data_IF_173162517459
#
_entry.id   IF_173162517459
#
_cell.length_a   1.000
_cell.length_b   1.000
_cell.length_c   1.000
_cell.angle_alpha   90.00
_cell.angle_beta   90.00
_cell.angle_gamma   90.00
#
_symmetry.space_group_name_H-M   'P 1'
#
loop_
_entity.id
_entity.type
_entity.pdbx_description
1 polymer ?
#
# COMPACT_ATOMS: atom_id res chain seq x y z
N UNK A 1 -13.07 11.06 1.67
CA UNK A 1 -14.05 10.91 0.60
C UNK A 1 -13.90 9.52 0.34
N UNK A 2 -15.39 9.19 0.56
CA UNK A 2 -15.81 7.63 0.22
C UNK A 2 -15.85 6.87 -1.20
N UNK A 3 -15.69 5.82 -1.42
CA UNK A 3 -15.15 5.20 -2.55
C UNK A 3 -15.37 3.89 -2.47
N UNK A 4 -16.79 3.61 -3.58
CA UNK A 4 -17.29 2.01 -3.38
C UNK A 4 -16.58 1.30 -4.65
N UNK A 5 -16.24 0.06 -3.64
CA UNK A 5 -15.58 -1.04 -4.21
C UNK A 5 -16.94 -2.04 -4.99
N UNK A 6 -16.71 -2.28 -6.23
CA UNK A 6 -17.80 -3.39 -7.20
C UNK A 6 -17.40 -4.13 -6.65
N UNK A 7 -18.99 -4.82 -6.68
CA UNK A 7 -19.68 -5.83 -5.80
C UNK A 7 -18.60 -6.21 -4.61
N UNK A 8 -19.53 -4.99 -3.85
CA UNK A 8 -18.31 -5.82 -2.31
C UNK A 8 -19.29 -4.60 -1.28
N UNK A 9 -19.49 -5.33 -0.56
CA UNK A 9 -19.98 -4.21 0.73
C UNK A 9 -18.51 -3.29 1.44
N UNK A 10 -17.73 -3.66 0.77
CA UNK A 10 -16.28 -2.60 1.72
C UNK A 10 -16.11 -1.25 0.48
N UNK A 11 -15.57 -0.15 1.30
CA UNK A 11 -15.30 0.84 0.98
C UNK A 11 -14.15 1.32 1.01
N UNK A 12 -13.11 2.33 0.16
CA UNK A 12 -12.13 2.87 0.29
C UNK A 12 -12.45 4.25 0.47
N UNK A 13 -12.05 4.91 1.64
CA UNK A 13 -12.38 6.16 1.98
C UNK A 13 -11.27 6.68 2.40
N UNK A 14 -10.56 8.21 2.64
CA UNK A 14 -9.69 8.81 3.39
C UNK A 14 -10.04 9.17 4.62
N UNK A 15 -9.16 9.26 5.10
CA UNK A 15 -8.37 9.01 6.77
C UNK A 15 -7.92 9.78 7.18
N UNK A 16 -7.87 11.02 6.91
CA UNK A 16 -6.70 12.43 6.97
C UNK A 16 -6.65 12.90 8.90
N UNK A 17 -6.94 12.44 9.60
CA UNK A 17 -7.33 12.58 10.67
C UNK A 17 -6.19 11.54 11.19
N UNK A 18 -6.07 10.40 10.86
CA UNK A 18 -4.94 9.40 11.16
C UNK A 18 -3.87 10.00 10.46
N UNK A 19 -3.20 11.10 10.07
CA UNK A 19 -2.47 11.86 10.10
C UNK A 19 -1.53 12.20 10.76
N UNK A 20 -0.36 12.19 11.30
CA UNK A 20 0.07 12.08 12.68
C UNK A 20 0.26 14.10 12.68
N UNK A 21 -0.33 14.71 13.55
CA UNK A 21 -0.11 16.26 13.59
C UNK A 21 1.10 16.57 14.07
N UNK A 22 2.01 15.46 14.66
CA UNK A 22 3.25 16.07 14.97
C UNK A 22 4.11 15.99 13.43
N UNK A 23 4.12 15.55 12.48
CA UNK A 23 4.48 15.72 11.05
C UNK A 23 5.20 17.21 10.62
N UNK A 24 4.00 18.01 10.98
CA UNK A 24 4.12 19.10 10.82
C UNK A 24 4.62 20.16 9.17
N UNK A 25 5.36 19.21 8.48
CA UNK A 25 5.03 19.52 6.97
C UNK A 25 3.66 19.40 5.85
N UNK A 26 3.45 20.69 6.25
CA UNK A 26 2.40 20.55 4.91
C UNK A 26 2.77 19.57 3.13
N UNK A 27 3.61 20.16 2.91
CA UNK A 27 4.49 19.28 1.96
C UNK A 27 4.08 18.53 1.92
N UNK A 28 4.68 17.81 2.90
CA UNK A 28 4.24 15.83 3.24
C UNK A 28 3.24 15.62 3.44
N UNK A 29 2.38 16.56 4.01
CA UNK A 29 0.59 16.47 3.93
C UNK A 29 -0.02 16.22 2.78
N UNK A 30 0.16 16.98 1.91
CA UNK A 30 -0.33 16.86 0.63
C UNK A 30 -0.02 15.82 -0.13
N UNK A 31 1.14 15.17 0.05
CA UNK A 31 1.45 13.64 -0.97
C UNK A 31 1.10 12.63 -0.36
N UNK A 32 0.68 12.59 1.50
CA UNK A 32 0.70 11.71 1.76
C UNK A 32 -0.94 11.24 1.81
N UNK A 33 -1.37 10.01 1.53
CA UNK A 33 -2.93 9.44 1.38
C UNK A 33 -3.06 8.25 2.25
N UNK A 34 -4.00 8.34 3.07
CA UNK A 34 -4.62 7.28 3.99
C UNK A 34 -5.70 6.60 3.36
N UNK A 35 -5.80 5.40 2.72
CA UNK A 35 -7.14 4.57 2.37
C UNK A 35 -7.36 3.45 3.27
N UNK A 36 -8.78 3.47 3.23
CA UNK A 36 -9.36 2.88 4.28
C UNK A 36 -10.60 1.78 3.47
N UNK A 37 -10.06 0.59 4.09
CA UNK A 37 -11.30 -0.84 3.34
C UNK A 37 -12.12 -0.53 4.73
N UNK A 38 -13.52 -0.58 4.66
CA UNK A 38 -14.58 -0.43 5.66
C UNK A 38 -15.70 -1.41 5.22
N UNK A 39 -16.03 -1.99 6.41
CA UNK A 39 -17.26 -2.78 5.79
C UNK A 39 -18.77 -2.07 6.15
N UNK A 40 -19.33 -1.82 4.91
CA UNK A 40 -20.74 -1.05 4.61
C UNK A 40 -21.74 -0.72 5.61
N UNK A 41 -21.41 -2.56 5.97
CA UNK A 41 -22.45 -2.99 7.31
C UNK A 41 -22.38 -2.92 8.59
N UNK A 42 -21.33 -2.93 9.09
CA UNK A 42 -21.08 -2.41 10.55
C UNK A 42 -20.14 -1.27 10.48
N UNK A 43 -19.42 -0.77 9.64
CA UNK A 43 -18.32 0.52 9.65
C UNK A 43 -17.42 -0.02 10.13
N UNK A 44 -17.02 -1.45 10.56
CA UNK A 44 -15.53 -1.53 10.54
C UNK A 44 -14.67 -1.44 9.78
N UNK A 45 -13.02 -1.54 9.94
CA UNK A 45 -12.27 -0.90 9.18
C UNK A 45 -11.11 -2.62 9.36
N UNK A 46 -11.17 -2.99 8.15
CA UNK A 46 -11.09 -4.19 7.86
C UNK A 46 -9.43 -4.21 7.22
N UNK A 47 -9.05 -3.25 6.27
CA UNK A 47 -7.86 -2.93 6.46
C UNK A 47 -7.53 -1.47 5.80
N UNK A 48 -5.97 -0.90 5.57
CA UNK A 48 -5.99 0.42 4.77
C UNK A 48 -4.41 0.32 4.51
N UNK A 49 -3.87 1.41 3.56
CA UNK A 49 -2.77 1.68 2.91
C UNK A 49 -2.70 2.91 3.47
N UNK A 50 -1.31 3.40 3.37
CA UNK A 50 -0.97 4.36 3.77
C UNK A 50 0.42 4.78 2.25
N UNK A 51 -0.09 6.11 1.65
CA UNK A 51 1.02 6.25 0.37
C UNK A 51 1.30 7.25 1.01
N UNK A 52 2.41 7.66 0.54
CA UNK A 52 3.94 8.56 0.56
C UNK A 52 4.71 8.84 -0.36
N UNK A 53 5.40 9.73 -0.68
CA UNK A 53 6.74 9.41 -1.66
C UNK A 53 7.74 8.71 -0.63
N UNK A 54 8.41 8.06 -1.47
CA UNK A 54 9.41 7.07 -1.27
C UNK A 54 10.46 8.15 -1.25
N UNK A 55 10.98 9.04 -2.04
CA UNK A 55 12.44 9.36 -2.30
C UNK A 55 11.58 11.32 -2.18
N UNK A 56 12.91 12.17 -2.46
CA UNK A 56 13.10 13.50 -2.74
C UNK A 56 13.54 13.78 -3.91
N UNK A 57 13.60 14.99 -4.22
CA UNK A 57 14.28 15.57 -4.93
C UNK A 57 13.76 15.00 -6.45
N UNK A 58 15.34 14.53 -7.31
CA UNK A 58 15.23 13.94 -8.74
C UNK A 58 14.09 12.11 -8.55
N UNK A 59 14.41 11.76 -7.68
CA UNK A 59 13.40 10.61 -7.34
C UNK A 59 11.67 10.93 -6.81
N UNK A 60 11.93 11.99 -6.76
CA UNK A 60 10.28 12.25 -5.82
C UNK A 60 9.18 12.02 -6.59
N UNK A 61 9.41 11.30 -7.85
CA UNK A 61 7.95 10.83 -8.50
C UNK A 61 8.13 9.38 -7.88
N UNK A 62 8.49 8.77 -7.55
CA UNK A 62 8.59 7.33 -6.82
C UNK A 62 8.03 7.22 -5.06
N UNK A 63 6.83 6.71 -5.05
CA UNK A 63 6.20 6.44 -4.13
C UNK A 63 5.91 5.25 -3.90
N UNK A 64 5.89 5.11 -2.51
CA UNK A 64 5.97 4.05 -1.47
C UNK A 64 4.28 3.25 -0.96
N UNK A 65 4.16 2.41 -0.50
CA UNK A 65 2.88 2.03 0.63
C UNK A 65 2.98 0.90 1.39
N UNK A 66 2.53 1.01 2.09
CA UNK A 66 2.20 0.12 3.21
C UNK A 66 0.32 -0.50 3.43
N UNK A 67 0.61 -1.18 3.51
CA UNK A 67 -0.97 -2.11 4.02
C UNK A 67 -0.81 -3.11 4.58
N UNK A 68 -2.00 -2.80 5.37
CA UNK A 68 -2.53 -3.76 6.59
C UNK A 68 -3.97 -4.02 6.79
N UNK A 69 -4.25 -5.54 6.89
CA UNK A 69 -5.65 -6.36 6.28
C UNK A 69 -5.76 -7.10 7.52
N UNK A 70 -6.93 -6.54 8.13
CA UNK A 70 -7.39 -7.64 9.37
C UNK A 70 -7.45 -9.38 8.71
N UNK A 71 -6.68 -10.17 9.85
CA UNK A 71 -6.52 -10.96 10.02
C UNK A 71 -7.76 -12.30 9.45
N UNK A 72 -8.61 -11.82 10.23
CA UNK A 72 -10.38 -12.55 10.30
C UNK A 72 -10.80 -12.78 9.24
N UNK A 73 -10.40 -11.53 8.31
CA UNK A 73 -11.19 -11.45 6.82
C UNK A 73 -10.36 -11.67 5.80
N UNK A 74 -9.87 -13.11 5.44
CA UNK A 74 -9.31 -13.43 4.53
C UNK A 74 -10.33 -14.21 3.66
N UNK A 75 -9.92 -14.25 2.03
CA UNK A 75 -10.31 -14.56 1.17
C UNK A 75 -11.47 -13.44 0.44
N UNK A 76 -11.86 -12.44 0.73
CA UNK A 76 -12.55 -11.08 0.52
C UNK A 76 -11.48 -10.43 -0.31
N UNK A 77 -10.31 -10.78 -0.89
CA UNK A 77 -9.33 -9.63 -1.93
C UNK A 77 -9.37 -8.64 -1.30
N UNK A 78 -9.48 -8.49 -0.49
CA UNK A 78 -9.23 -7.08 0.21
C UNK A 78 -7.70 -5.88 -0.11
N UNK A 79 -6.71 -7.23 0.18
CA UNK A 79 -5.74 -6.69 0.05
C UNK A 79 -5.37 -6.31 -1.55
N UNK A 80 -5.73 -7.13 -2.67
CA UNK A 80 -6.27 -6.60 -4.44
C UNK A 80 -6.40 -5.54 -4.06
N UNK A 81 -7.90 -5.24 -3.38
CA UNK A 81 -8.76 -4.04 -3.64
C UNK A 81 -7.97 -2.63 -3.02
N UNK A 82 -7.12 -2.98 -1.93
CA UNK A 82 -6.23 -1.95 -1.46
C UNK A 82 -5.00 -1.24 -2.86
N UNK A 83 -4.68 -2.50 -2.80
CA UNK A 83 -3.29 -2.17 -3.98
C UNK A 83 -3.90 -1.96 -5.50
N UNK A 84 -5.13 -1.98 -5.91
CA UNK A 84 -5.83 -1.35 -6.96
C UNK A 84 -5.89 0.12 -6.63
N UNK A 85 -6.46 0.24 -5.46
CA UNK A 85 -7.26 1.43 -5.17
C UNK A 85 -5.53 2.73 -5.09
N UNK A 86 -4.76 2.05 -4.28
CA UNK A 86 -3.63 2.66 -3.94
C UNK A 86 -2.74 3.20 -5.66
N UNK A 87 -2.90 2.25 -6.94
CA UNK A 87 -2.43 2.64 -7.73
C UNK A 87 -3.18 3.68 -8.71
N UNK A 88 -4.45 3.41 -8.30
CA UNK A 88 -5.38 4.71 -8.71
C UNK A 88 -5.53 5.92 -8.08
N UNK A 89 -4.85 6.15 -7.02
CA UNK A 89 -4.74 7.30 -6.17
C UNK A 89 -3.06 7.81 -6.48
N UNK A 90 -2.25 7.28 -6.62
CA UNK A 90 -1.23 6.95 -6.96
C UNK A 90 -0.76 8.25 -8.40
N UNK A 91 -1.23 7.54 -9.33
CA UNK A 91 -1.62 8.32 -10.82
C UNK A 91 -2.60 9.41 -10.54
N UNK A 92 -3.39 9.73 -9.46
CA UNK A 92 -4.14 10.97 -9.29
C UNK A 92 -2.91 11.71 -8.51
N UNK A 93 -2.37 11.92 -8.01
CA UNK A 93 -1.76 12.74 -6.96
C UNK A 93 -0.18 12.70 -7.83
N UNK A 94 0.09 12.06 -9.17
CA UNK A 94 1.20 12.60 -10.09
C UNK A 94 2.25 11.32 -10.25
N UNK A 95 2.11 11.21 -8.97
CA UNK A 95 3.45 9.92 -9.02
C UNK A 95 3.70 9.44 -10.49
N UNK A 96 5.20 8.80 -10.49
CA UNK A 96 5.51 8.12 -11.67
C UNK A 96 5.42 6.43 -11.24
N UNK A 97 5.99 6.54 -10.48
CA UNK A 97 6.45 5.01 -9.86
C UNK A 97 5.79 4.44 -8.65
N UNK A 98 5.24 3.41 -8.17
CA UNK A 98 4.80 2.58 -7.17
C UNK A 98 6.35 1.75 -6.55
N UNK A 99 6.42 1.58 -5.72
CA UNK A 99 7.15 0.86 -5.23
C UNK A 99 6.83 0.71 -3.79
N UNK A 100 7.43 -0.76 -3.92
CA UNK A 100 7.35 -2.07 -2.25
C UNK A 100 8.57 -2.21 -2.02
N UNK A 101 9.23 -1.56 -0.62
CA UNK A 101 10.15 -1.60 -0.58
C UNK A 101 10.82 -2.77 0.13
N UNK A 102 9.73 -3.68 0.89
CA UNK A 102 10.08 -4.45 1.87
C UNK A 102 9.14 -5.50 1.70
N UNK A 103 8.53 -6.57 0.72
CA UNK A 103 7.77 -7.17 0.32
C UNK A 103 8.82 -8.86 1.06
N UNK A 104 8.49 -9.66 1.63
CA UNK A 104 9.05 -10.49 2.71
C UNK A 104 8.89 -11.91 1.61
N UNK A 105 9.81 -12.63 1.46
CA UNK A 105 10.45 -13.73 0.38
C UNK A 105 9.01 -14.67 0.76
N UNK A 106 8.76 -15.11 2.07
CA UNK A 106 8.08 -16.40 2.76
C UNK A 106 6.46 -15.59 2.43
N UNK A 107 6.47 -14.63 1.99
CA UNK A 107 4.58 -14.05 2.06
C UNK A 107 4.33 -14.51 0.57
N UNK A 108 4.14 -15.97 0.28
CA UNK A 108 3.79 -16.09 -1.02
C UNK A 108 2.29 -15.56 -1.93
N UNK A 109 2.03 -15.30 -0.56
CA UNK A 109 0.19 -14.87 -1.09
C UNK A 109 0.59 -13.49 -1.93
N UNK A 110 0.94 -12.78 -1.21
CA UNK A 110 1.97 -11.07 -1.89
C UNK A 110 2.07 -11.33 -2.97
N UNK A 111 3.63 -12.06 -2.98
CA UNK A 111 4.04 -12.47 -4.32
C UNK A 111 3.23 -12.40 -5.69
N UNK A 112 1.99 -13.57 -5.39
CA UNK A 112 1.49 -13.73 -6.48
C UNK A 112 0.50 -12.72 -6.50
N UNK A 113 0.24 -12.24 -5.64
CA UNK A 113 -0.88 -10.96 -5.79
C UNK A 113 -0.42 -9.41 -6.52
N UNK A 114 0.95 -9.62 -6.33
CA UNK A 114 1.77 -7.99 -6.97
C UNK A 114 1.87 -8.51 -8.37
N UNK A 115 2.53 -9.69 -8.97
CA UNK A 115 2.74 -10.31 -9.64
C UNK A 115 1.50 -10.64 -10.65
N UNK A 116 0.21 -10.87 -10.05
CA UNK A 116 -0.90 -11.26 -11.44
C UNK A 116 -1.19 -9.42 -11.25
N UNK A 117 -1.12 -8.30 -10.27
CA UNK A 117 -1.25 -6.94 -10.24
C UNK A 117 -0.53 -6.44 -11.71
N UNK A 118 0.78 -7.01 -11.84
CA UNK A 118 1.90 -6.29 -12.73
C UNK A 118 2.80 -5.62 -12.16
N UNK A 119 2.65 -5.96 -10.95
CA UNK A 119 4.07 -5.68 -10.24
C UNK A 119 5.07 -6.24 -11.03
N UNK A 120 6.68 -5.29 -11.15
CA UNK A 120 7.60 -6.60 -11.41
C UNK A 120 9.23 -6.94 -10.26
N UNK A 121 9.28 -7.87 -9.90
CA UNK A 121 10.59 -7.80 -8.49
C UNK A 121 11.60 -7.29 -9.25
N UNK A 122 12.66 -7.01 -7.83
CA UNK A 122 13.90 -5.92 -8.59
C UNK A 122 15.26 -6.97 -7.95
N UNK A 123 14.77 -8.33 -7.02
CA UNK A 123 15.72 -9.18 -6.70
C UNK A 123 15.38 -9.64 -5.28
N UNK A 124 16.74 -9.45 -4.99
CA UNK A 124 16.59 -10.15 -3.36
C UNK A 124 17.52 -9.72 -2.56
N UNK A 125 17.15 -8.96 -1.60
CA UNK A 125 17.99 -8.32 -0.77
C UNK A 125 18.10 -9.63 0.70
N UNK A 126 19.02 -10.56 0.95
CA UNK A 126 18.81 -11.18 1.93
C UNK A 126 18.90 -10.45 3.20
N UNK A 127 17.93 -10.93 3.95
CA UNK A 127 18.11 -11.08 5.40
C UNK A 127 17.43 -9.57 5.39
N UNK A 128 17.06 -9.01 4.56
CA UNK A 128 16.12 -7.42 4.66
C UNK A 128 14.96 -6.95 5.61
N UNK A 129 14.37 -7.69 6.00
CA UNK A 129 13.20 -8.26 7.21
C UNK A 129 13.82 -8.84 8.33
N UNK A 130 13.68 -7.71 9.78
CA UNK A 130 14.10 -8.73 11.07
C UNK A 130 12.74 -9.13 11.39
N UNK A 131 12.57 -10.08 11.36
CA UNK A 131 10.93 -10.81 12.28
C UNK A 131 10.84 -10.62 13.96
N UNK A 132 9.95 -10.62 14.48
CA UNK A 132 9.58 -10.11 15.67
C UNK A 132 10.61 -11.23 16.46
N UNK A 133 10.78 -12.47 16.47
CA UNK A 133 11.94 -13.20 17.54
C UNK A 133 12.88 -13.30 17.10
N UNK A 134 13.20 -12.00 16.44
CA UNK A 134 14.79 -11.33 15.91
C UNK A 134 15.82 -12.24 14.83
N UNK A 135 14.82 -13.37 14.21
CA UNK A 135 15.07 -14.11 13.28
C UNK A 135 15.05 -13.20 12.01
N UNK A 136 16.37 -13.07 10.73
CA UNK A 136 15.69 -12.41 9.28
C UNK A 136 15.52 -13.04 8.33
N UNK A 137 14.41 -12.34 7.35
CA UNK A 137 14.10 -13.13 6.51
C UNK A 137 14.47 -12.54 5.05
N UNK A 138 14.24 -12.63 3.76
CA UNK A 138 14.41 -11.82 2.83
C UNK A 138 13.51 -11.24 2.53
N UNK A 139 14.01 -10.38 2.07
CA UNK A 139 12.24 -8.79 1.12
C UNK A 139 13.19 -9.31 -0.62
N UNK A 140 11.71 -8.93 -1.44
CA UNK A 140 11.97 -8.78 -2.54
C UNK A 140 11.79 -7.45 -2.80
N UNK A 141 12.25 -6.15 -3.58
CA UNK A 141 11.26 -5.11 -3.55
C UNK A 141 10.59 -5.34 -4.92
N UNK A 142 9.66 -4.51 -4.93
CA UNK A 142 8.98 -4.74 -6.17
C UNK A 142 8.40 -2.86 -6.81
N UNK A 143 8.40 -2.66 -8.06
CA UNK A 143 7.56 -1.62 -8.72
C UNK A 143 6.22 -1.30 -9.38
N UNK A 144 5.82 -0.87 -9.66
CA UNK A 144 4.81 -0.67 -10.75
C UNK A 144 5.07 0.75 -11.51
N UNK A 145 4.90 0.77 -12.66
CA UNK A 145 5.08 1.86 -13.38
C UNK A 145 3.76 2.88 -13.64
N UNK A 146 3.81 3.70 -12.92
CA UNK A 146 2.08 4.20 -12.77
C UNK A 146 2.18 5.25 -14.22
N UNK A 147 2.83 5.55 -15.46
CA UNK A 147 3.03 6.37 -16.64
C UNK A 147 2.42 5.54 -17.32
N UNK A 148 2.31 4.47 -17.49
CA UNK A 148 1.50 2.97 -18.52
C UNK A 148 0.03 3.49 -18.75
#
# INVERSE_FOLDING_TARGET
MQRSLVGSEMCIRDREEDLTPGSGDAFFKEQTYTGIAENTENGEVVGLYILHPNNVGRCGHICNASYAVRRDIRGEHIGEKLVLDCISIAKKKGFGVLQFNAVVASNVHALHLYKRIGFTPLGVIPGGFRMPDGHYEDIIPHYYDLRK
#
